data_IF_408090957553
#
_entry.id   IF_408090957553
#
_cell.length_a   1.000
_cell.length_b   1.000
_cell.length_c   1.000
_cell.angle_alpha   90.00
_cell.angle_beta   90.00
_cell.angle_gamma   90.00
#
_symmetry.space_group_name_H-M   'P 1'
#
loop_
_entity.id
_entity.type
_entity.pdbx_description
1 polymer ?
#
# COMPACT_ATOMS: atom_id res chain seq x y z
N UNK A 1 0.95 -7.79 3.39
CA UNK A 1 1.25 -8.90 2.96
C UNK A 1 2.57 -8.80 2.24
N UNK A 2 2.75 -7.77 1.22
CA UNK A 2 3.54 -7.64 0.06
C UNK A 2 4.88 -7.64 1.03
N UNK A 3 4.86 -6.32 2.04
CA UNK A 3 5.64 -5.60 2.63
C UNK A 3 6.16 -6.66 3.53
N UNK A 4 5.87 -7.90 3.98
CA UNK A 4 6.25 -8.98 5.22
C UNK A 4 6.49 -10.11 4.27
N UNK A 5 6.36 -10.60 3.03
CA UNK A 5 6.72 -11.50 2.64
C UNK A 5 8.12 -11.59 2.00
N UNK A 6 9.08 -12.75 1.97
CA UNK A 6 10.34 -13.00 1.05
C UNK A 6 10.27 -12.70 -0.13
N UNK A 7 10.97 -11.84 -0.90
CA UNK A 7 11.05 -11.40 -2.42
C UNK A 7 10.95 -12.40 -3.37
N UNK A 8 11.36 -13.56 -3.44
CA UNK A 8 11.46 -15.08 -3.97
C UNK A 8 9.95 -15.47 -3.78
N UNK A 9 9.36 -15.24 -3.11
CA UNK A 9 7.68 -15.78 -2.86
C UNK A 9 6.62 -14.80 -3.48
N UNK A 10 7.03 -13.04 -3.63
CA UNK A 10 6.28 -12.21 -4.13
C UNK A 10 5.35 -12.52 -5.38
N UNK A 11 6.17 -12.86 -6.10
CA UNK A 11 5.54 -13.25 -7.71
C UNK A 11 4.19 -14.46 -7.53
N UNK A 12 4.52 -15.50 -6.45
CA UNK A 12 3.83 -16.51 -5.90
C UNK A 12 2.47 -16.04 -5.82
N UNK A 13 2.86 -15.42 -5.02
CA UNK A 13 1.67 -14.51 -3.73
C UNK A 13 1.14 -13.68 -4.42
N UNK A 14 1.42 -12.83 -5.49
CA UNK A 14 0.74 -12.09 -6.77
C UNK A 14 -0.07 -12.75 -7.44
N UNK A 15 0.23 -14.35 -7.82
CA UNK A 15 -0.69 -14.74 -8.54
C UNK A 15 -1.68 -14.95 -8.02
N UNK A 16 -1.29 -15.61 -6.69
CA UNK A 16 -2.61 -15.95 -5.78
C UNK A 16 -3.52 -15.14 -5.60
N UNK A 17 -2.90 -13.74 -5.66
CA UNK A 17 -3.81 -12.65 -4.86
C UNK A 17 -4.93 -12.23 -6.60
N UNK A 18 -4.58 -12.35 -7.32
CA UNK A 18 -4.76 -12.12 -8.81
C UNK A 18 -6.56 -13.57 -9.19
N UNK A 19 -5.88 -14.53 -8.46
CA UNK A 19 -6.93 -15.91 -8.47
C UNK A 19 -8.14 -15.25 -7.22
N UNK A 20 -7.76 -15.23 -6.12
CA UNK A 20 -8.48 -14.15 -5.37
C UNK A 20 -9.80 -13.40 -6.09
N UNK A 21 -9.45 -12.34 -6.90
CA UNK A 21 -10.01 -11.23 -7.08
C UNK A 21 -10.78 -11.89 -8.16
N UNK A 22 -10.34 -12.56 -8.91
CA UNK A 22 -10.93 -13.40 -10.51
C UNK A 22 -11.95 -14.21 -9.85
N UNK A 23 -11.69 -15.33 -8.97
CA UNK A 23 -12.51 -16.76 -8.14
C UNK A 23 -13.15 -16.30 -6.89
N UNK A 24 -12.85 -15.64 -6.10
CA UNK A 24 -13.34 -15.28 -4.67
C UNK A 24 -12.92 -15.98 -3.65
N UNK A 25 -12.48 -17.23 -3.97
CA UNK A 25 -11.58 -17.73 -2.74
C UNK A 25 -9.35 -18.35 -3.45
N UNK A 26 -8.92 -18.50 -2.54
CA UNK A 26 -7.54 -19.28 -2.83
C UNK A 26 -7.24 -19.71 -1.89
N UNK A 27 -6.16 -20.95 -2.30
CA UNK A 27 -4.95 -20.96 -1.19
C UNK A 27 -3.87 -21.34 -2.12
N UNK A 28 -2.84 -20.35 -1.06
CA UNK A 28 -1.77 -20.08 -1.94
C UNK A 28 -0.70 -21.17 -1.66
N UNK A 29 0.36 -21.19 -1.90
CA UNK A 29 1.28 -22.32 -1.81
C UNK A 29 2.21 -21.53 -0.66
N UNK A 30 3.08 -22.53 0.04
CA UNK A 30 3.73 -22.19 1.81
C UNK A 30 4.78 -20.99 0.81
N UNK A 31 4.55 -19.92 1.82
CA UNK A 31 5.17 -18.32 1.70
C UNK A 31 6.33 -18.34 2.79
N UNK A 32 6.94 -17.64 2.29
CA UNK A 32 7.93 -16.78 3.81
C UNK A 32 7.08 -16.06 4.42
N UNK A 33 6.87 -15.91 5.41
CA UNK A 33 6.93 -14.51 6.12
C UNK A 33 7.79 -14.25 6.97
N UNK A 34 8.31 -12.34 6.93
CA UNK A 34 9.34 -11.87 7.53
C UNK A 34 8.99 -11.56 9.06
N UNK A 35 10.12 -12.28 10.18
CA UNK A 35 9.60 -12.12 11.34
C UNK A 35 9.88 -10.81 11.81
N UNK A 36 9.48 -10.25 12.76
CA UNK A 36 10.52 -9.31 13.25
C UNK A 36 11.97 -9.70 14.10
N UNK A 37 12.71 -8.76 13.85
CA UNK A 37 14.18 -9.08 14.37
C UNK A 37 14.92 -10.17 13.84
N UNK A 38 14.65 -10.57 12.24
CA UNK A 38 15.19 -11.57 11.57
C UNK A 38 14.73 -13.00 11.76
N UNK A 39 14.53 -13.50 10.10
CA UNK A 39 14.51 -14.66 9.97
C UNK A 39 12.95 -14.73 9.19
N UNK A 40 12.53 -15.74 8.87
CA UNK A 40 10.73 -15.90 8.59
C UNK A 40 10.18 -17.41 9.19
N UNK A 41 8.81 -17.34 8.78
CA UNK A 41 7.96 -18.72 9.30
C UNK A 41 7.17 -18.78 7.94
N UNK A 42 7.48 -20.34 7.42
CA UNK A 42 6.23 -21.05 6.21
C UNK A 42 4.83 -20.47 6.74
N UNK A 43 3.96 -19.86 6.20
CA UNK A 43 2.43 -19.88 6.46
C UNK A 43 2.31 -20.76 4.89
N UNK A 44 0.56 -20.72 4.80
CA UNK A 44 -0.07 -21.18 3.79
C UNK A 44 -1.38 -20.30 4.15
N UNK A 45 -2.10 -19.33 3.50
CA UNK A 45 -3.24 -18.46 3.74
C UNK A 45 -4.51 -19.17 2.61
N UNK A 46 -5.35 -19.50 3.27
CA UNK A 46 -6.67 -19.06 2.36
C UNK A 46 -7.18 -17.91 2.77
N UNK A 47 -7.52 -17.47 1.34
CA UNK A 47 -8.04 -16.29 1.67
C UNK A 47 -9.73 -16.13 1.01
N UNK A 48 -10.66 -15.69 1.40
CA UNK A 48 -11.81 -15.49 0.39
C UNK A 48 -12.46 -14.18 0.63
N UNK A 49 -13.01 -13.52 -1.16
CA UNK A 49 -13.44 -12.14 -0.77
C UNK A 49 -15.19 -12.51 -0.13
N UNK A 50 -15.70 -11.86 0.53
CA UNK A 50 -17.33 -11.88 1.45
C UNK A 50 -17.48 -10.64 1.06
N UNK A 51 -18.57 -10.18 -0.03
CA UNK A 51 -19.46 -9.23 0.04
C UNK A 51 -20.46 -8.94 1.03
N UNK A 52 -20.99 -7.23 1.51
CA UNK A 52 -22.08 -7.03 1.97
C UNK A 52 -23.31 -7.29 1.36
N UNK A 53 -24.17 -8.12 2.34
CA UNK A 53 -25.67 -8.45 1.80
C UNK A 53 -26.10 -7.40 1.52
N UNK A 54 -26.03 -5.93 2.06
CA UNK A 54 -26.22 -4.70 1.58
C UNK A 54 -25.89 -3.97 0.86
N UNK A 55 -24.91 -4.47 0.82
CA UNK A 55 -23.77 -3.42 -0.28
C UNK A 55 -23.28 -4.43 -1.13
N UNK A 56 -22.95 -5.09 -2.36
CA UNK A 56 -22.00 -5.37 -3.27
C UNK A 56 -20.60 -5.33 -3.50
N UNK A 57 -20.81 -3.74 -3.35
CA UNK A 57 -19.35 -3.20 -3.70
C UNK A 57 -18.50 -3.26 -2.29
N UNK A 58 -19.17 -3.46 -1.16
CA UNK A 58 -18.41 -3.65 -0.24
C UNK A 58 -18.24 -4.92 0.32
N UNK A 59 -16.59 -5.46 -0.19
CA UNK A 59 -15.68 -6.14 -0.15
C UNK A 59 -15.12 -6.17 0.91
N UNK A 60 -14.67 -8.01 2.10
CA UNK A 60 -13.42 -7.15 2.72
C UNK A 60 -12.96 -9.11 2.34
N UNK A 61 -11.71 -9.35 2.63
CA UNK A 61 -11.04 -9.72 2.71
C UNK A 61 -10.75 -10.74 3.54
N UNK A 62 -11.21 -12.47 4.19
CA UNK A 62 -10.71 -13.15 5.71
C UNK A 62 -10.06 -13.85 4.94
N UNK A 63 -8.51 -14.13 5.68
CA UNK A 63 -7.73 -14.91 5.58
C UNK A 63 -7.46 -15.66 7.12
N UNK A 64 -7.53 -17.15 6.35
CA UNK A 64 -6.86 -18.40 7.36
C UNK A 64 -5.14 -18.69 7.01
N UNK A 65 -4.75 -18.32 8.19
CA UNK A 65 -3.30 -18.60 8.03
C UNK A 65 -3.37 -19.97 8.75
N UNK A 66 -2.45 -20.91 7.94
CA UNK A 66 -2.10 -21.92 8.74
C UNK A 66 -0.40 -21.65 9.01
N UNK A 67 0.43 -21.80 10.21
CA UNK A 67 1.48 -21.57 10.37
C UNK A 67 2.36 -23.06 9.64
N UNK A 68 3.00 -23.44 9.33
CA UNK A 68 3.69 -24.59 8.95
C UNK A 68 4.93 -25.03 9.67
N UNK A 69 6.05 -23.37 9.96
CA UNK A 69 7.08 -24.23 10.39
C UNK A 69 7.18 -23.20 11.77
N UNK A 70 7.97 -23.30 12.54
CA UNK A 70 8.68 -22.59 13.43
C UNK A 70 9.48 -21.38 12.82
N UNK A 71 9.70 -20.52 13.55
CA UNK A 71 11.08 -19.16 13.27
C UNK A 71 11.89 -20.19 12.84
N UNK A 72 12.45 -19.75 11.33
CA UNK A 72 13.79 -20.34 10.96
C UNK A 72 14.55 -19.16 10.27
N UNK A 73 16.22 -19.36 10.91
CA UNK A 73 17.01 -18.29 10.51
C UNK A 73 16.71 -16.93 10.98
N UNK A 74 16.54 -17.24 12.30
CA UNK A 74 16.26 -15.92 13.36
C UNK A 74 17.03 -15.01 13.54
N UNK A 75 18.32 -14.92 13.33
CA UNK A 75 19.33 -14.47 13.59
C UNK A 75 19.72 -13.16 11.91
N UNK A 76 19.43 -13.91 10.81
CA UNK A 76 19.17 -13.37 9.97
C UNK A 76 18.31 -12.59 9.23
N UNK A 77 19.08 -11.09 8.97
CA UNK A 77 17.97 -10.58 8.30
C UNK A 77 18.39 -9.81 7.02
N UNK A 78 16.53 -9.96 6.46
CA UNK A 78 16.36 -10.74 4.56
C UNK A 78 15.81 -9.20 4.11
N UNK A 79 15.55 -8.58 4.80
CA UNK A 79 14.47 -7.05 4.35
C UNK A 79 14.67 -6.31 5.79
N UNK A 80 14.39 -4.53 4.94
CA UNK A 80 14.64 -3.67 5.93
C UNK A 80 13.50 -3.70 7.27
N UNK A 81 12.27 -4.34 7.40
CA UNK A 81 10.94 -4.39 7.91
C UNK A 81 11.46 -4.91 8.90
N UNK A 82 13.09 -5.76 8.93
CA UNK A 82 13.20 -6.50 10.09
C UNK A 82 13.82 -5.95 10.71
N UNK A 83 14.74 -4.70 10.72
CA UNK A 83 15.31 -3.63 11.14
C UNK A 83 14.36 -2.85 12.46
N UNK A 84 15.16 -2.54 13.85
CA UNK A 84 14.54 -1.51 14.62
C UNK A 84 14.26 -0.37 13.92
N UNK A 85 13.63 0.51 13.80
CA UNK A 85 13.02 1.62 13.58
C UNK A 85 14.38 2.56 14.11
N UNK A 86 15.08 3.13 12.91
CA UNK A 86 16.07 4.35 13.61
C UNK A 86 15.88 5.44 14.02
N UNK A 87 16.00 5.74 15.56
CA UNK A 87 15.72 6.73 15.58
C UNK A 87 15.98 8.04 15.32
N UNK A 88 16.36 8.25 14.21
CA UNK A 88 16.83 9.56 13.49
C UNK A 88 15.69 9.77 12.40
N UNK A 89 14.76 9.18 12.08
CA UNK A 89 13.52 9.81 11.24
C UNK A 89 12.91 10.85 11.92
N UNK A 90 13.01 11.75 12.46
CA UNK A 90 11.77 12.78 13.50
C UNK A 90 11.93 13.85 12.37
N UNK A 91 11.10 14.18 11.18
CA UNK A 91 10.40 15.17 10.82
C UNK A 91 11.41 16.15 9.69
N UNK A 92 10.85 15.82 8.61
CA UNK A 92 11.40 16.40 7.41
C UNK A 92 9.70 17.51 7.33
N UNK A 93 9.77 18.57 8.12
CA UNK A 93 9.07 19.93 7.93
C UNK A 93 8.58 19.92 6.66
N UNK A 94 7.69 19.65 6.17
CA UNK A 94 7.12 20.32 4.92
C UNK A 94 7.67 21.78 5.00
N UNK A 95 8.37 22.31 4.21
CA UNK A 95 8.85 24.07 3.87
C UNK A 95 7.45 24.29 2.37
N UNK A 96 6.23 24.80 3.12
CA UNK A 96 5.35 25.57 2.21
C UNK A 96 6.03 26.16 1.54
N UNK A 97 6.43 26.55 0.76
CA UNK A 97 6.57 27.66 -0.07
C UNK A 97 5.43 28.29 -0.74
N UNK A 98 5.24 29.12 0.10
CA UNK A 98 3.90 30.01 -0.55
C UNK A 98 4.67 30.96 -2.06
N UNK A 99 4.31 30.35 -2.59
CA UNK A 99 4.55 31.43 -4.57
C UNK A 99 3.27 32.36 -5.04
N UNK A 100 3.08 32.96 -3.70
CA UNK A 100 1.91 33.89 -4.23
C UNK A 100 3.02 35.09 -5.73
N UNK A 101 2.44 34.80 -6.28
CA UNK A 101 2.99 35.24 -7.71
C UNK A 101 1.45 36.07 -8.66
N UNK A 102 0.97 36.75 -7.84
CA UNK A 102 -0.36 37.78 -8.32
C UNK A 102 0.79 38.71 -9.06
N UNK A 103 0.83 39.31 -10.61
CA UNK A 103 1.26 40.10 -10.73
C UNK A 103 0.31 41.25 -11.19
N UNK A 104 0.16 42.12 -11.04
CA UNK A 104 -0.99 42.98 -11.92
C UNK A 104 -1.22 43.44 -13.10
N UNK A 105 -1.55 42.95 -13.99
CA UNK A 105 -1.75 43.82 -15.40
C UNK A 105 -2.56 44.76 -15.08
N UNK A 106 -2.40 46.06 -15.32
CA UNK A 106 -3.20 46.95 -16.35
C UNK A 106 -3.43 46.89 -17.39
N UNK A 107 -4.33 47.19 -17.72
CA UNK A 107 -5.43 47.22 -18.90
C UNK A 107 -6.37 48.05 -18.86
N UNK A 108 -6.90 49.04 -19.12
CA UNK A 108 -7.97 49.81 -19.26
C UNK A 108 -8.13 50.47 -20.55
N UNK A 109 -8.73 49.91 -21.04
CA UNK A 109 -9.43 50.39 -22.92
C UNK A 109 -10.37 51.25 -22.24
N UNK A 110 -10.62 52.24 -23.14
CA UNK A 110 -12.12 52.73 -22.92
C UNK A 110 -13.08 52.48 -24.34
N UNK A 111 -14.05 51.63 -23.58
CA UNK A 111 -15.10 51.90 -25.12
C UNK A 111 -16.02 53.20 -24.68
N UNK A 112 -16.14 53.67 -26.17
CA UNK A 112 -16.87 54.72 -26.04
C UNK A 112 -18.12 54.31 -26.62
N UNK A 113 -19.30 54.86 -26.14
CA UNK A 113 -20.45 54.72 -26.36
C UNK A 113 -20.86 56.55 -26.77
N UNK A 114 -21.26 56.14 -28.58
CA UNK A 114 -21.83 57.30 -29.22
C UNK A 114 -23.49 57.38 -28.64
N UNK A 115 -24.24 58.41 -27.89
CA UNK A 115 -25.24 58.63 -27.75
C UNK A 115 -25.73 59.97 -28.91
N UNK A 116 -27.06 59.81 -29.47
CA UNK A 116 -27.09 60.89 -30.96
C UNK A 116 -28.03 62.04 -30.10
N UNK A 117 -27.05 62.89 -30.62
CA UNK A 117 -28.06 64.42 -30.37
C UNK A 117 -27.12 65.18 -32.17
#
# INVERSE_FOLDING_TARGET
MYNLCHAEDAIRLRKSHMDLIEKGQVLTGYFRLMNKNGGYTWLQTCATVVCSTKNADEQNIICVNYVISNRENENLILDCCQMEPSVDCIKHEELVSDKNSGSPNSDAAPEGQAGVG
#
